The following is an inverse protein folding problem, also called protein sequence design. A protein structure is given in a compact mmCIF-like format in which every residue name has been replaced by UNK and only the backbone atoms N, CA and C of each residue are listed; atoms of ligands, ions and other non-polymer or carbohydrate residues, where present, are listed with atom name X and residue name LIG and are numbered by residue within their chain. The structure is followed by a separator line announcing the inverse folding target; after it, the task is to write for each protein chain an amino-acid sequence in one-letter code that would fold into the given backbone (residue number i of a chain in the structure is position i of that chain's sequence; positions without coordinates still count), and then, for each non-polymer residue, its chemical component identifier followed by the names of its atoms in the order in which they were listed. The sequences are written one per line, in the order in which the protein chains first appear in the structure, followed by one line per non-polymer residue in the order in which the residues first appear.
data_IF_893276690635
#
_entry.id   IF_893276690635
#
_cell.length_a   1.000
_cell.length_b   1.000
_cell.length_c   1.000
_cell.angle_alpha   90.00
_cell.angle_beta   90.00
_cell.angle_gamma   90.00
#
_symmetry.space_group_name_H-M   'P 1'
#
loop_
_entity.id
_entity.type
_entity.pdbx_description
1 polymer ?
#
# COMPACT_ATOMS: atom_id res chain seq x y z
N UNK A 1 27.48 -34.10 19.64
CA UNK A 1 27.72 -33.09 18.57
C UNK A 1 27.21 -32.84 17.05
N UNK A 2 25.80 -32.10 17.88
CA UNK A 2 24.37 -31.80 16.43
C UNK A 2 24.86 -31.03 15.69
N UNK A 3 25.30 -31.18 14.71
CA UNK A 3 24.89 -30.61 13.44
C UNK A 3 23.73 -29.49 13.19
N UNK A 4 24.24 -28.58 13.54
CA UNK A 4 22.81 -27.22 13.23
C UNK A 4 23.70 -27.12 11.76
N UNK A 5 22.52 -27.35 11.51
CA UNK A 5 22.55 -27.00 9.47
C UNK A 5 21.69 -25.83 9.43
N UNK A 6 22.40 -24.69 9.38
CA UNK A 6 22.57 -23.29 9.89
C UNK A 6 21.31 -23.23 8.41
N UNK A 7 20.65 -22.51 9.20
CA UNK A 7 19.14 -21.95 8.15
C UNK A 7 19.89 -20.53 6.94
N UNK A 8 19.86 -20.98 5.99
CA UNK A 8 20.43 -20.35 4.84
C UNK A 8 19.81 -19.04 5.12
N UNK A 9 20.62 -17.74 5.43
CA UNK A 9 20.00 -16.32 5.93
C UNK A 9 19.27 -15.68 4.29
N UNK A 10 18.49 -15.70 4.15
CA UNK A 10 17.62 -15.34 3.01
C UNK A 10 18.22 -13.92 2.86
N UNK A 11 19.25 -13.91 1.74
CA UNK A 11 19.59 -11.83 1.97
C UNK A 11 19.10 -11.14 0.85
N UNK A 12 18.19 -11.77 0.20
CA UNK A 12 17.15 -11.33 -0.54
C UNK A 12 15.98 -11.46 -0.82
N UNK A 13 14.92 -10.64 -1.21
CA UNK A 13 13.32 -11.16 -1.16
C UNK A 13 12.97 -10.38 -2.08
N UNK A 14 11.90 -10.81 -3.13
CA UNK A 14 11.51 -10.10 -4.02
C UNK A 14 9.92 -9.88 -3.62
N UNK A 15 9.49 -8.52 -3.07
CA UNK A 15 7.65 -8.46 -2.98
C UNK A 15 7.31 -8.14 -4.34
N UNK A 16 6.21 -8.86 -4.62
CA UNK A 16 5.67 -9.46 -5.50
C UNK A 16 4.46 -8.69 -5.25
N UNK A 17 3.43 -7.49 -6.15
CA UNK A 17 2.14 -6.75 -6.44
C UNK A 17 1.23 -6.95 -7.25
N UNK A 18 0.12 -7.66 -7.26
CA UNK A 18 -0.86 -8.08 -8.30
C UNK A 18 -1.96 -6.87 -8.22
N UNK A 19 -2.27 -6.06 -9.35
CA UNK A 19 -3.26 -5.81 -9.80
C UNK A 19 -4.54 -5.64 -10.71
N UNK A 20 -4.92 -5.42 -10.49
CA UNK A 20 -6.14 -5.38 -11.74
C UNK A 20 -5.35 -5.65 -13.02
N UNK A 21 -4.71 -5.18 -13.96
CA UNK A 21 -4.21 -5.01 -14.93
C UNK A 21 -2.64 -5.01 -15.60
N UNK A 22 -1.45 -5.46 -14.09
CA UNK A 22 -0.11 -5.21 -13.93
C UNK A 22 0.15 -5.93 -12.63
N UNK A 23 1.51 -6.46 -12.65
CA UNK A 23 1.95 -6.74 -11.86
C UNK A 23 3.45 -6.43 -11.62
N UNK A 24 3.91 -5.66 -10.35
CA UNK A 24 4.88 -5.60 -10.28
C UNK A 24 5.77 -6.42 -9.24
N UNK A 25 7.26 -6.01 -9.28
CA UNK A 25 7.85 -7.04 -8.48
C UNK A 25 9.15 -6.74 -8.27
N UNK A 26 9.88 -6.26 -6.81
CA UNK A 26 10.96 -6.34 -6.54
C UNK A 26 11.93 -6.35 -5.98
N UNK A 27 13.31 -6.88 -5.88
CA UNK A 27 14.27 -7.21 -5.70
C UNK A 27 14.49 -6.55 -3.98
N UNK A 28 14.43 -6.82 -2.68
CA UNK A 28 14.91 -5.89 -1.71
C UNK A 28 16.22 -7.21 -1.21
N UNK A 29 17.32 -6.24 -1.05
CA UNK A 29 18.57 -6.90 -0.59
C UNK A 29 19.04 -6.20 0.73
N UNK A 30 19.31 -7.20 1.48
CA UNK A 30 19.59 -7.21 2.92
C UNK A 30 20.81 -7.61 3.25
N UNK A 31 21.91 -6.86 2.97
CA UNK A 31 23.42 -6.97 3.34
C UNK A 31 23.82 -6.39 4.28
N UNK A 32 23.29 -6.09 4.99
CA UNK A 32 23.69 -4.23 5.87
C UNK A 32 23.04 -3.40 5.81
N UNK A 33 23.02 -3.20 4.42
CA UNK A 33 21.93 -1.89 4.13
C UNK A 33 20.81 -2.45 3.56
N UNK A 34 19.39 -1.55 3.52
CA UNK A 34 18.87 -2.03 2.31
C UNK A 34 19.06 -1.33 0.82
N UNK A 35 18.88 -2.16 0.05
CA UNK A 35 19.35 -1.60 -1.25
C UNK A 35 17.70 -2.49 -2.18
N UNK A 36 17.78 -1.76 -3.58
CA UNK A 36 16.78 -2.28 -4.61
C UNK A 36 17.92 -3.30 -5.41
N UNK A 37 17.42 -4.05 -5.45
CA UNK A 37 17.91 -5.07 -6.30
C UNK A 37 17.24 -5.03 -7.89
N UNK A 38 17.25 -6.35 -8.43
CA UNK A 38 16.20 -5.88 -9.67
C UNK A 38 14.93 -6.10 -9.45
N UNK A 39 13.95 -5.81 -10.36
CA UNK A 39 12.84 -5.14 -10.84
C UNK A 39 12.03 -5.12 -11.63
N UNK A 40 10.80 -5.38 -11.90
CA UNK A 40 10.30 -5.37 -13.01
C UNK A 40 8.55 -5.13 -12.98
N UNK A 41 8.15 -4.46 -13.99
CA UNK A 41 6.26 -4.66 -14.32
C UNK A 41 6.03 -5.18 -15.41
N UNK A 42 4.92 -5.64 -15.71
CA UNK A 42 4.20 -6.54 -16.58
C UNK A 42 2.73 -6.15 -16.74
N UNK A 43 2.43 -6.39 -17.77
CA UNK A 43 0.38 -6.43 -18.17
C UNK A 43 0.08 -7.68 -17.78
N UNK A 44 -1.19 -7.68 -17.24
CA UNK A 44 -1.61 -8.76 -16.49
C UNK A 44 -2.67 -8.83 -17.88
N UNK A 45 -2.85 -10.15 -18.65
CA UNK A 45 -4.38 -10.60 -19.56
C UNK A 45 -4.80 -9.82 -18.83
N UNK A 46 -6.32 -9.13 -19.47
CA UNK A 46 -7.78 -8.83 -19.12
C UNK A 46 -8.64 -10.26 -18.80
N UNK A 47 -8.96 -10.02 -17.51
CA UNK A 47 -9.89 -10.85 -16.17
C UNK A 47 -9.05 -11.88 -15.90
N UNK A 48 -7.69 -11.40 -15.92
CA UNK A 48 -6.99 -13.14 -14.87
C UNK A 48 -7.34 -12.41 -13.67
N UNK A 49 -7.10 -11.48 -12.83
CA UNK A 49 -7.56 -11.09 -12.06
C UNK A 49 -9.20 -10.05 -11.62
N UNK A 50 -9.98 -10.32 -10.67
CA UNK A 50 -10.73 -9.81 -10.42
C UNK A 50 -11.26 -9.02 -9.26
N UNK A 51 -11.40 -7.83 -8.89
CA UNK A 51 -11.54 -7.21 -7.10
C UNK A 51 -10.77 -7.60 -6.52
N UNK A 52 -8.89 -7.91 -6.83
CA UNK A 52 -7.59 -8.24 -6.04
C UNK A 52 -8.51 -9.87 -6.12
N UNK A 53 -8.90 -10.68 -6.47
CA UNK A 53 -8.88 -12.42 -6.64
C UNK A 53 -8.61 -12.86 -8.10
N UNK A 54 -7.44 -13.97 -7.53
CA UNK A 54 -7.63 -15.00 -8.96
C UNK A 54 -8.84 -15.29 -9.90
N UNK A 55 -9.17 -14.74 -11.35
CA UNK A 55 -10.33 -15.19 -11.92
C UNK A 55 -9.35 -16.47 -12.82
N UNK A 56 -8.54 -16.12 -13.49
CA UNK A 56 -8.02 -17.15 -14.21
C UNK A 56 -6.44 -17.42 -13.93
N UNK A 57 -6.29 -18.72 -13.27
CA UNK A 57 -5.02 -18.97 -13.02
C UNK A 57 -3.67 -19.21 -13.71
N UNK A 58 -4.12 -19.40 -15.49
CA UNK A 58 -2.85 -19.90 -15.98
C UNK A 58 -2.69 -18.80 -16.71
N UNK A 59 -3.26 -17.98 -17.18
CA UNK A 59 -2.92 -16.46 -17.71
C UNK A 59 -2.08 -15.54 -16.49
N UNK A 60 -2.59 -15.45 -15.19
CA UNK A 60 -1.89 -15.24 -13.95
C UNK A 60 -0.77 -15.57 -13.85
N UNK A 61 -0.83 -17.14 -13.82
CA UNK A 61 0.75 -17.64 -13.48
C UNK A 61 1.75 -17.08 -14.81
N UNK A 62 1.39 -17.14 -15.82
CA UNK A 62 2.24 -17.15 -17.10
C UNK A 62 2.42 -15.79 -17.15
N UNK A 63 1.75 -14.66 -16.85
CA UNK A 63 2.58 -13.53 -17.06
C UNK A 63 3.22 -13.10 -15.81
N UNK A 64 3.10 -13.57 -14.62
CA UNK A 64 4.32 -13.99 -13.28
C UNK A 64 5.48 -14.45 -13.60
N UNK A 65 5.30 -15.44 -14.19
CA UNK A 65 6.61 -16.45 -14.89
C UNK A 65 7.63 -15.87 -16.02
N UNK A 66 6.23 -14.89 -17.20
CA UNK A 66 7.60 -14.31 -18.19
C UNK A 66 8.39 -13.06 -16.95
N UNK A 67 7.64 -12.16 -16.14
CA UNK A 67 8.09 -11.01 -15.32
C UNK A 67 9.32 -11.36 -15.01
N UNK A 68 9.32 -12.46 -14.44
CA UNK A 68 10.37 -13.33 -13.72
C UNK A 68 11.46 -13.64 -14.25
N UNK A 69 11.25 -14.20 -15.76
CA UNK A 69 11.97 -14.73 -16.48
C UNK A 69 12.84 -13.26 -16.99
N UNK A 70 12.05 -12.64 -17.64
CA UNK A 70 12.77 -11.50 -18.22
C UNK A 70 13.14 -10.73 -17.62
N UNK A 71 13.69 -10.50 -16.36
CA UNK A 71 13.98 -9.23 -15.33
C UNK A 71 15.09 -10.09 -14.50
N UNK A 72 15.09 -11.59 -14.42
CA UNK A 72 16.08 -12.31 -13.89
C UNK A 72 15.53 -12.30 -12.11
N UNK A 73 14.44 -12.08 -12.03
CA UNK A 73 14.26 -11.81 -10.54
C UNK A 73 14.62 -13.28 -9.73
N UNK A 74 15.06 -13.22 -8.44
CA UNK A 74 15.22 -14.60 -7.58
C UNK A 74 13.30 -14.82 -7.12
N UNK A 75 13.80 -16.14 -6.84
CA UNK A 75 12.34 -16.89 -6.63
C UNK A 75 11.60 -17.00 -5.33
N UNK A 76 12.01 -16.27 -4.05
CA UNK A 76 12.03 -16.08 -2.91
C UNK A 76 11.06 -15.00 -2.76
N UNK A 77 9.44 -14.89 -3.01
CA UNK A 77 8.78 -13.55 -2.84
C UNK A 77 8.12 -13.44 -1.92
N UNK A 78 7.42 -12.48 -1.23
CA UNK A 78 6.73 -11.61 -0.46
C UNK A 78 5.34 -11.72 -1.21
N UNK A 79 4.39 -12.16 -1.20
CA UNK A 79 3.36 -11.43 -2.06
C UNK A 79 2.23 -10.27 -1.42
N UNK A 80 2.18 -9.11 -1.87
CA UNK A 80 1.03 -8.47 -1.44
C UNK A 80 -0.65 -8.64 -1.77
N UNK A 81 -1.55 -8.69 -0.34
CA UNK A 81 -3.02 -8.87 -1.00
C UNK A 81 -3.52 -7.61 -0.43
N UNK A 82 -4.20 -6.63 -1.64
CA UNK A 82 -5.07 -5.89 -1.44
C UNK A 82 -6.48 -5.92 -1.98
N UNK A 83 -7.21 -6.56 -1.17
CA UNK A 83 -8.74 -7.10 -1.18
C UNK A 83 -9.50 -6.10 -0.30
N UNK A 84 -10.96 -6.08 -0.65
CA UNK A 84 -11.87 -5.48 0.32
C UNK A 84 -12.10 -6.29 1.47
N UNK A 85 -12.51 -8.21 1.28
CA UNK A 85 -12.49 -8.92 2.30
C UNK A 85 -11.26 -9.53 2.76
N UNK A 86 -10.10 -8.71 2.73
CA UNK A 86 -9.30 -8.50 3.92
C UNK A 86 -9.30 -8.17 4.83
N UNK A 87 -10.24 -8.63 6.20
CA UNK A 87 -10.46 -7.97 7.68
C UNK A 87 -8.55 -7.39 8.24
N UNK A 88 -8.67 -6.48 8.44
CA UNK A 88 -7.71 -5.57 9.73
C UNK A 88 -8.41 -4.65 10.58
N UNK A 89 -8.33 -5.15 11.77
CA UNK A 89 -7.98 -4.71 13.02
C UNK A 89 -7.80 -4.83 14.08
N UNK A 90 -7.79 -3.72 14.99
CA UNK A 90 -6.92 -3.53 15.99
C UNK A 90 -8.16 -3.96 17.24
N UNK A 91 -7.39 -4.91 18.14
CA UNK A 91 -8.27 -5.35 19.50
C UNK A 91 -7.50 -4.47 20.30
N UNK A 92 -8.51 -4.73 21.57
CA UNK A 92 -8.13 -3.96 22.91
C UNK A 92 -8.17 -4.77 23.64
N UNK A 93 -7.03 -5.29 24.23
CA UNK A 93 -7.15 -6.72 25.26
C UNK A 93 -6.84 -6.47 26.64
N UNK A 94 -6.84 -7.07 27.80
CA UNK A 94 -6.13 -6.96 29.19
C UNK A 94 -5.12 -7.12 28.87
N UNK A 95 -3.73 -6.58 29.41
CA UNK A 95 -2.78 -6.91 29.05
C UNK A 95 -2.41 -8.18 30.10
N UNK A 96 -1.60 -8.76 28.84
CA UNK A 96 -1.20 -10.13 29.19
C UNK A 96 0.38 -10.36 28.26
N UNK A 97 1.04 -10.88 29.10
CA UNK A 97 2.44 -10.95 28.92
C UNK A 97 2.57 -12.63 28.10
N UNK A 98 2.37 -13.25 28.13
CA UNK A 98 2.41 -15.08 27.92
C UNK A 98 2.08 -15.01 26.41
N UNK A 99 2.55 -15.67 25.32
CA UNK A 99 1.93 -15.61 24.22
C UNK A 99 0.93 -16.64 23.81
N UNK A 100 1.13 -17.50 24.06
CA UNK A 100 -0.05 -18.79 23.83
C UNK A 100 -1.29 -18.03 24.98
N UNK A 101 -1.19 -17.44 26.12
CA UNK A 101 -2.38 -16.62 26.65
C UNK A 101 -2.93 -16.14 25.69
N UNK A 102 -2.19 -14.92 25.34
CA UNK A 102 -2.52 -13.77 24.27
C UNK A 102 -3.38 -14.11 23.23
N UNK A 103 -2.72 -15.28 22.48
CA UNK A 103 -2.76 -15.88 21.16
C UNK A 103 -4.40 -16.50 21.63
N UNK A 104 -4.44 -17.00 22.74
CA UNK A 104 -6.01 -17.77 22.96
C UNK A 104 -6.51 -16.73 22.95
N UNK A 105 -6.32 -15.33 23.63
CA UNK A 105 -7.34 -14.16 23.90
C UNK A 105 -7.63 -13.27 22.50
N UNK A 106 -6.60 -13.28 21.75
CA UNK A 106 -6.98 -12.94 20.37
C UNK A 106 -7.55 -13.44 19.87
N UNK A 107 -7.89 -14.53 19.71
CA UNK A 107 -8.60 -15.38 19.03
C UNK A 107 -10.20 -15.55 19.33
N UNK A 108 -10.10 -15.59 20.59
CA UNK A 108 -11.64 -15.69 21.12
C UNK A 108 -12.01 -14.06 21.05
N UNK A 109 -11.45 -12.63 21.44
CA UNK A 109 -12.24 -11.76 20.94
C UNK A 109 -12.87 -11.87 19.28
N UNK A 110 -11.51 -12.05 18.17
CA UNK A 110 -11.85 -12.13 17.05
C UNK A 110 -12.87 -12.79 16.52
N UNK A 111 -13.44 -14.00 17.21
CA UNK A 111 -15.07 -14.76 17.04
C UNK A 111 -15.84 -13.79 17.16
N UNK A 112 -15.74 -12.76 17.87
CA UNK A 112 -16.86 -12.13 18.22
C UNK A 112 -17.10 -10.60 17.75
N UNK A 113 -15.21 -9.90 17.23
CA UNK A 113 -15.37 -9.14 16.41
C UNK A 113 -15.21 -8.95 15.28
N UNK A 114 -14.72 -10.22 14.65
CA UNK A 114 -14.53 -10.36 13.03
C UNK A 114 -16.32 -11.26 12.60
N UNK A 115 -16.66 -10.41 11.27
CA UNK A 115 -17.70 -10.89 10.63
C UNK A 115 -16.93 -12.10 9.51
N UNK A 116 -16.32 -12.34 9.83
CA UNK A 116 -15.55 -13.93 9.27
C UNK A 116 -15.31 -14.87 10.22
N UNK A 117 -15.64 -16.59 9.88
CA UNK A 117 -15.85 -17.47 10.91
C UNK A 117 -14.00 -17.56 10.72
N UNK A 118 -13.43 -18.01 11.63
CA UNK A 118 -12.40 -17.98 12.10
C UNK A 118 -11.46 -19.62 10.89
N UNK A 119 -12.48 -20.21 11.30
CA UNK A 119 -12.54 -21.89 10.39
C UNK A 119 -11.95 -21.91 8.93
N UNK A 120 -12.62 -20.60 8.51
CA UNK A 120 -12.81 -20.83 6.96
C UNK A 120 -11.62 -19.68 6.40
N UNK A 121 -10.87 -18.91 7.83
CA UNK A 121 -9.91 -17.64 7.34
C UNK A 121 -8.66 -18.08 7.35
N UNK A 122 -7.58 -17.24 6.90
CA UNK A 122 -6.11 -17.68 7.25
C UNK A 122 -6.34 -16.53 8.42
N UNK A 123 -5.65 -16.50 9.39
CA UNK A 123 -5.87 -15.43 11.00
C UNK A 123 -4.28 -15.20 11.45
N UNK A 124 -4.07 -14.45 11.64
CA UNK A 124 -2.72 -13.77 12.38
C UNK A 124 -2.98 -12.66 12.77
N UNK A 125 -1.65 -12.44 13.92
CA UNK A 125 -2.19 -11.36 14.85
C UNK A 125 -0.48 -10.82 15.27
N UNK A 126 -0.18 -9.89 15.36
CA UNK A 126 0.58 -8.79 16.17
C UNK A 126 0.57 -7.92 16.76
N UNK A 127 1.40 -7.76 17.98
CA UNK A 127 1.65 -7.08 19.13
C UNK A 127 1.22 -5.29 18.69
N UNK A 128 0.82 -4.29 19.14
CA UNK A 128 1.14 -3.15 18.42
C UNK A 128 2.24 -2.04 19.71
N UNK A 129 2.89 -1.63 19.26
CA UNK A 129 3.80 -0.98 20.24
C UNK A 129 2.72 -0.31 21.63
N UNK A 130 3.96 -0.69 22.89
CA UNK A 130 3.40 -0.46 24.27
C UNK A 130 2.79 1.67 23.67
N UNK A 131 1.53 1.67 24.18
CA UNK A 131 0.75 2.52 24.56
C UNK A 131 0.77 2.67 25.98
N UNK A 132 1.70 3.94 26.61
CA UNK A 132 1.87 4.06 27.84
C UNK A 132 0.27 4.55 28.75
N UNK A 133 -0.16 5.55 28.26
CA UNK A 133 -1.48 4.99 28.69
C UNK A 133 -2.57 3.92 28.53
N UNK A 134 -2.41 2.73 27.81
CA UNK A 134 -3.25 1.88 28.01
C UNK A 134 -2.61 1.10 29.13
N UNK A 135 -1.02 1.11 28.86
CA UNK A 135 -0.36 0.00 29.57
C UNK A 135 -0.88 0.22 31.64
N UNK A 136 -1.15 1.51 31.51
CA UNK A 136 -1.22 2.05 32.97
C UNK A 136 -2.57 1.96 33.57
N UNK A 137 -3.41 1.64 32.55
CA UNK A 137 -5.06 0.86 32.54
C UNK A 137 -4.65 -0.66 32.46
N UNK A 138 -3.51 -1.36 32.56
CA UNK A 138 -3.29 -2.78 32.02
C UNK A 138 -4.25 -3.66 30.90
N UNK A 139 -4.29 -2.20 29.78
CA UNK A 139 -4.51 -2.91 28.77
C UNK A 139 -3.44 -2.74 27.79
N UNK A 140 -3.94 -3.54 26.29
CA UNK A 140 -2.62 -3.99 25.40
C UNK A 140 -3.67 -3.86 23.74
N UNK A 141 -3.17 -3.10 22.87
CA UNK A 141 -3.87 -3.30 21.62
C UNK A 141 -2.84 -4.20 20.80
N UNK A 142 -3.63 -5.10 20.00
CA UNK A 142 -3.14 -6.01 18.71
C UNK A 142 -3.68 -5.64 17.53
N UNK A 143 -2.77 -5.84 16.22
CA UNK A 143 -3.11 -5.86 15.18
C UNK A 143 -3.76 -7.50 14.76
N UNK A 144 -5.20 -7.56 14.44
CA UNK A 144 -5.51 -8.51 13.44
C UNK A 144 -5.39 -8.50 12.21
N UNK A 145 -5.38 -9.69 11.70
CA UNK A 145 -5.76 -9.76 9.93
C UNK A 145 -6.40 -11.37 10.02
N UNK A 146 -7.39 -11.18 8.80
CA UNK A 146 -8.13 -12.52 8.56
C UNK A 146 -8.76 -12.27 7.21
N UNK A 147 -8.20 -13.10 6.42
CA UNK A 147 -8.09 -13.23 4.92
C UNK A 147 -9.09 -14.69 4.74
N UNK A 148 -9.81 -14.79 3.19
CA UNK A 148 -10.83 -16.14 3.53
C UNK A 148 -9.38 -17.01 2.91
N UNK A 149 -9.54 -18.27 2.87
CA UNK A 149 -8.99 -18.94 3.35
C UNK A 149 -8.62 -19.53 1.96
N UNK A 150 -9.72 -19.55 0.79
CA UNK A 150 -9.85 -19.87 -0.45
C UNK A 150 -9.01 -19.14 -1.47
N UNK A 151 -9.26 -17.71 -1.13
CA UNK A 151 -8.63 -16.39 -1.83
C UNK A 151 -7.07 -16.62 -1.35
N UNK A 152 -6.71 -17.02 -0.28
CA UNK A 152 -5.35 -17.35 -0.19
C UNK A 152 -4.81 -18.29 -0.79
N UNK A 153 -5.45 -19.38 -0.77
CA UNK A 153 -5.24 -20.71 -1.53
C UNK A 153 -4.17 -20.53 -3.02
N UNK A 154 -5.58 -20.13 -3.64
CA UNK A 154 -5.65 -19.65 -5.26
C UNK A 154 -4.58 -18.68 -5.35
N UNK A 155 -4.15 -17.64 -4.52
CA UNK A 155 -3.17 -16.87 -4.66
C UNK A 155 -1.66 -17.42 -4.66
N UNK A 156 -1.69 -18.06 -3.68
CA UNK A 156 -0.18 -19.14 -3.55
C UNK A 156 0.13 -20.67 -4.21
N UNK A 157 -1.22 -20.77 -4.99
CA UNK A 157 -0.91 -21.92 -6.14
C UNK A 157 -0.39 -21.29 -6.89
N UNK A 158 -1.33 -19.86 -7.31
CA UNK A 158 -0.95 -19.14 -8.68
C UNK A 158 0.28 -18.80 -8.68
N UNK A 159 1.18 -18.29 -7.43
CA UNK A 159 2.80 -18.00 -7.72
C UNK A 159 3.27 -19.54 -7.55
N UNK A 160 2.96 -20.60 -6.74
CA UNK A 160 3.97 -21.94 -7.20
C UNK A 160 3.89 -22.23 -8.21
N UNK A 161 2.49 -22.05 -9.11
CA UNK A 161 2.44 -22.38 -10.88
C UNK A 161 3.53 -21.83 -11.71
N UNK A 162 3.46 -20.13 -11.54
CA UNK A 162 4.71 -19.55 -11.90
C UNK A 162 6.17 -19.60 -11.53
N UNK A 163 6.29 -20.75 -10.31
CA UNK A 163 7.91 -21.79 -10.24
C UNK A 163 8.28 -20.75 -9.44
N UNK A 164 7.78 -20.04 -8.46
CA UNK A 164 8.40 -18.96 -7.46
C UNK A 164 8.07 -19.59 -6.12
N UNK A 165 8.77 -19.52 -5.09
CA UNK A 165 8.35 -20.07 -3.76
C UNK A 165 7.78 -18.78 -2.63
N UNK A 166 6.40 -18.67 -2.39
CA UNK A 166 6.16 -18.10 -1.45
C UNK A 166 6.63 -17.82 -0.19
N UNK A 167 7.41 -16.74 0.47
CA UNK A 167 7.54 -17.20 1.82
C UNK A 167 7.13 -16.40 2.56
N UNK A 168 6.09 -15.69 2.07
CA UNK A 168 5.44 -14.92 3.26
C UNK A 168 4.15 -14.65 2.06
N UNK A 169 2.86 -14.40 2.52
CA UNK A 169 1.81 -12.98 2.34
C UNK A 169 1.43 -12.06 3.08
N UNK A 170 1.44 -10.71 2.67
CA UNK A 170 0.97 -9.48 3.26
C UNK A 170 0.25 -8.74 3.16
N UNK A 171 -0.55 -8.14 3.59
CA UNK A 171 -1.22 -7.13 3.25
C UNK A 171 -0.56 -5.94 2.57
N UNK A 172 -0.83 -5.57 1.52
CA UNK A 172 -0.40 -4.32 1.03
C UNK A 172 -0.07 -3.05 1.31
N UNK A 173 -1.31 -2.79 2.53
CA UNK A 173 -1.25 -1.70 3.24
C UNK A 173 -0.04 -1.97 3.97
N UNK A 174 0.51 -2.65 4.56
CA UNK A 174 1.71 -3.17 5.54
C UNK A 174 3.03 -2.69 4.59
N UNK A 175 2.94 -3.47 4.06
CA UNK A 175 4.22 -3.21 2.77
C UNK A 175 4.16 -1.26 2.44
N UNK A 176 3.11 -1.01 2.04
CA UNK A 176 2.88 0.71 1.79
C UNK A 176 3.66 1.28 2.81
N UNK A 177 2.90 1.18 4.42
CA UNK A 177 3.51 1.77 5.67
C UNK A 177 5.10 1.67 5.33
N UNK A 178 5.52 -0.08 5.60
CA UNK A 178 7.45 0.34 5.88
C UNK A 178 7.76 0.50 4.28
N UNK A 179 7.65 1.17 3.59
CA UNK A 179 7.79 1.73 2.47
C UNK A 179 8.27 2.85 2.43
N UNK A 180 7.35 3.61 3.33
CA UNK A 180 6.80 5.69 3.20
C UNK A 180 7.34 5.49 4.39
N UNK A 181 6.97 4.93 5.63
CA UNK A 181 7.84 5.67 6.67
C UNK A 181 8.92 5.95 7.45
N UNK A 182 9.35 5.45 6.87
CA UNK A 182 11.25 5.87 7.33
C UNK A 182 11.56 6.97 6.11
N UNK A 183 10.81 7.47 5.54
CA UNK A 183 11.29 8.68 4.58
C UNK A 183 10.44 9.82 5.03
N UNK A 184 9.49 9.68 6.13
CA UNK A 184 9.71 11.10 6.89
C UNK A 184 10.03 11.48 7.89
N UNK A 185 11.16 10.34 8.44
CA UNK A 185 12.29 10.77 9.84
C UNK A 185 13.26 11.35 8.98
N UNK A 186 13.03 11.81 7.87
CA UNK A 186 14.73 13.07 7.33
C UNK A 186 14.39 14.03 6.72
N UNK A 187 13.20 14.35 6.42
CA UNK A 187 12.51 15.82 6.48
C UNK A 187 12.10 16.47 7.59
N UNK A 188 13.00 17.19 8.34
CA UNK A 188 12.98 18.49 9.56
C UNK A 188 11.57 19.35 8.68
N UNK A 189 10.64 19.68 9.34
CA UNK A 189 9.95 20.68 8.27
C UNK A 189 10.83 21.97 8.24
N UNK A 190 10.36 22.48 7.56
CA UNK A 190 11.29 23.71 7.19
C UNK A 190 10.93 24.76 8.27
N UNK A 191 11.74 25.11 8.77
CA UNK A 191 11.59 25.80 9.99
C UNK A 191 11.24 27.13 9.21
N UNK A 192 9.87 27.32 9.70
CA UNK A 192 9.27 28.70 9.22
C UNK A 192 9.47 29.34 10.80
N UNK A 193 10.92 30.20 10.40
CA UNK A 193 11.25 31.20 11.21
C UNK A 193 12.23 30.22 12.63
N UNK A 194 13.59 31.00 12.41
CA UNK A 194 14.80 30.86 13.63
C UNK A 194 13.93 31.15 14.88
N UNK A 195 13.16 32.54 14.64
CA UNK A 195 13.13 33.36 15.99
C UNK A 195 11.92 32.26 16.93
N UNK A 196 11.34 31.49 16.68
CA UNK A 196 10.09 30.55 17.32
C UNK A 196 10.62 29.13 17.48
N UNK A 197 12.04 29.64 17.80
CA UNK A 197 13.00 27.63 18.42
C UNK A 197 14.00 28.05 19.48
N UNK A 198 13.41 29.48 20.34
CA UNK A 198 14.36 30.11 21.08
C UNK A 198 13.36 29.78 22.60
N UNK A 199 11.68 29.52 22.08
CA UNK A 199 11.13 29.64 23.80
C UNK A 199 10.18 28.49 23.59
N UNK A 200 11.13 26.85 23.57
CA UNK A 200 10.39 25.91 23.81
C UNK A 200 10.50 25.65 25.21
N UNK A 201 9.59 26.04 26.28
CA UNK A 201 9.72 25.04 27.65
C UNK A 201 9.86 23.76 27.79
N UNK A 202 11.06 23.16 28.34
CA UNK A 202 11.60 21.83 28.43
C UNK A 202 10.63 20.79 29.49
N UNK A 203 9.51 21.90 29.85
CA UNK A 203 8.73 21.09 30.35
C UNK A 203 7.42 20.65 29.47
N UNK A 204 7.09 20.83 28.67
CA UNK A 204 5.92 20.69 27.53
C UNK A 204 5.58 18.91 27.40
N UNK A 205 4.60 18.62 27.53
CA UNK A 205 5.11 17.08 27.13
C UNK A 205 5.13 16.74 25.96
N UNK A 206 5.55 16.06 25.19
CA UNK A 206 6.42 15.71 24.16
C UNK A 206 4.85 15.49 23.45
N UNK A 207 5.10 16.03 21.83
CA UNK A 207 3.87 16.30 21.17
C UNK A 207 3.33 15.34 20.87
N UNK A 208 2.02 14.59 21.07
CA UNK A 208 1.42 13.49 20.55
C UNK A 208 1.96 12.83 19.51
N UNK A 209 2.62 12.11 18.96
CA UNK A 209 2.93 11.75 17.62
C UNK A 209 1.47 11.67 16.98
N UNK A 210 1.32 11.98 15.55
CA UNK A 210 0.28 12.46 15.32
C UNK A 210 0.53 11.29 13.73
N UNK A 211 -0.55 10.88 13.43
CA UNK A 211 -0.81 9.36 12.06
C UNK A 211 -0.61 10.23 10.92
N UNK A 212 0.02 9.34 10.16
CA UNK A 212 -0.23 10.04 8.87
C UNK A 212 -1.12 8.58 7.70
N UNK A 213 -1.79 9.54 6.81
CA UNK A 213 -2.38 8.27 5.41
C UNK A 213 -1.22 7.93 4.49
N UNK A 214 -1.80 6.67 4.19
CA UNK A 214 -0.50 5.68 2.80
C UNK A 214 -1.67 5.66 2.47
N UNK A 215 -1.62 6.20 0.95
CA UNK A 215 -2.19 6.07 -0.45
C UNK A 215 -1.86 5.60 -1.42
N UNK A 216 -1.84 4.31 -2.00
CA UNK A 216 -1.05 4.03 -3.23
C UNK A 216 -2.59 4.26 -4.01
N UNK A 217 -2.17 4.90 -5.09
CA UNK A 217 -3.10 5.23 -6.02
C UNK A 217 -2.48 4.29 -7.24
N UNK A 218 -2.65 2.92 -7.49
CA UNK A 218 -2.56 2.18 -8.10
C UNK A 218 -4.13 1.96 -9.46
N UNK A 219 -4.18 0.89 -9.84
CA UNK A 219 -5.31 -0.16 -10.40
C UNK A 219 -6.33 0.23 -9.58
N UNK A 220 -6.02 -0.02 -8.25
CA UNK A 220 -7.02 0.26 -7.19
C UNK A 220 -6.38 1.18 -6.18
N UNK A 221 -7.18 1.79 -5.27
CA UNK A 221 -6.83 2.44 -4.31
C UNK A 221 -6.46 2.46 -2.79
N UNK A 222 -5.11 1.51 -2.48
CA UNK A 222 -5.02 1.21 -1.15
C UNK A 222 -4.50 2.55 -0.43
N UNK A 223 -5.54 2.63 1.05
CA UNK A 223 -5.77 3.36 2.25
C UNK A 223 -4.52 2.54 3.46
N UNK A 224 -3.90 3.09 4.18
CA UNK A 224 -3.82 2.24 5.50
C UNK A 224 -3.08 4.31 6.64
N UNK A 225 -3.83 3.97 7.62
CA UNK A 225 -3.40 5.29 8.51
C UNK A 225 -2.59 4.28 9.37
N UNK A 226 -1.53 5.25 9.67
CA UNK A 226 -0.46 4.53 10.68
C UNK A 226 0.51 5.46 11.17
N UNK A 227 0.21 5.43 12.59
CA UNK A 227 1.53 5.81 13.62
C UNK A 227 2.39 5.32 13.96
N UNK A 228 4.13 6.11 13.61
CA UNK A 228 5.24 5.17 13.98
C UNK A 228 5.40 3.67 13.54
N UNK A 229 4.95 4.16 12.45
CA UNK A 229 4.87 2.26 11.53
C UNK A 229 3.93 1.54 11.91
N UNK A 230 2.96 1.48 13.06
CA UNK A 230 2.03 0.91 13.72
C UNK A 230 0.64 1.13 12.40
N UNK A 231 0.42 0.31 12.02
CA UNK A 231 -0.87 0.12 11.16
C UNK A 231 -2.27 0.13 12.54
N UNK A 232 -2.77 1.42 11.83
CA UNK A 232 -4.47 1.66 12.87
C UNK A 232 -5.44 1.52 11.96
N UNK A 233 -5.48 1.31 10.77
CA UNK A 233 -6.38 1.60 9.84
C UNK A 233 -5.95 0.80 8.04
N UNK A 234 -6.68 0.17 7.70
CA UNK A 234 -6.76 -0.17 6.21
C UNK A 234 -8.40 -0.05 5.26
N UNK A 235 -7.84 0.56 4.04
CA UNK A 235 -8.99 0.30 3.05
C UNK A 235 -8.76 0.08 2.17
N UNK A 236 -9.38 -0.65 0.74
CA UNK A 236 -9.20 -0.74 -0.28
C UNK A 236 -10.42 -0.49 -1.20
N UNK A 237 -10.24 0.62 -1.95
CA UNK A 237 -11.54 1.16 -2.93
C UNK A 237 -10.96 0.25 -4.31
N UNK A 238 -11.99 -0.33 -5.17
CA UNK A 238 -11.86 -0.86 -6.03
C UNK A 238 -11.55 0.37 -7.37
N UNK A 239 -12.07 1.37 -7.03
CA UNK A 239 -11.33 2.65 -7.87
C UNK A 239 -10.33 3.16 -7.70
N UNK A 240 -9.59 3.44 -9.18
CA UNK A 240 -8.77 3.63 -9.11
C UNK A 240 -7.98 4.48 -10.25
N UNK A 241 -6.57 4.65 -10.76
CA UNK A 241 -6.34 5.21 -12.06
C UNK A 241 -6.95 4.49 -13.01
N UNK A 242 -6.53 3.24 -13.27
CA UNK A 242 -7.18 2.19 -14.06
C UNK A 242 -9.12 2.41 -14.33
N UNK A 243 -9.59 2.64 -13.45
CA UNK A 243 -11.28 2.76 -13.86
C UNK A 243 -11.24 4.33 -14.26
N UNK A 244 -10.40 5.29 -14.37
CA UNK A 244 -10.22 6.44 -15.25
C UNK A 244 -9.75 5.98 -16.28
N UNK A 245 -9.08 4.90 -16.53
CA UNK A 245 -8.30 4.70 -18.31
C UNK A 245 -9.22 4.15 -18.77
N UNK A 246 -10.29 3.05 -18.01
CA UNK A 246 -11.03 2.56 -18.81
C UNK A 246 -12.31 3.30 -19.52
N UNK A 247 -12.44 4.62 -18.52
CA UNK A 247 -13.48 5.39 -18.96
C UNK A 247 -13.19 6.45 -20.16
N UNK A 248 -11.77 6.80 -20.12
CA UNK A 248 -10.84 7.48 -21.39
C UNK A 248 -11.30 6.53 -22.68
N UNK A 249 -10.97 4.99 -22.18
CA UNK A 249 -11.03 4.14 -23.59
C UNK A 249 -12.43 4.15 -24.27
N UNK A 250 -13.03 4.07 -23.78
CA UNK A 250 -14.31 3.79 -23.75
C UNK A 250 -15.15 4.76 -24.75
N UNK A 251 -14.94 5.89 -24.27
CA UNK A 251 -15.32 7.36 -24.32
C UNK A 251 -14.96 7.74 -26.24
N UNK A 252 -13.36 7.45 -26.34
CA UNK A 252 -12.44 8.17 -27.31
C UNK A 252 -12.59 6.64 -28.42
N UNK A 253 -12.76 5.70 -27.96
CA UNK A 253 -12.64 3.98 -28.43
C UNK A 253 -10.69 3.82 -28.41
N UNK A 254 -9.90 4.17 -27.61
CA UNK A 254 -8.52 3.95 -27.34
C UNK A 254 -8.51 2.77 -27.10
N UNK A 255 -6.91 1.85 -27.20
CA UNK A 255 -6.73 1.29 -26.34
C UNK A 255 -6.29 1.66 -24.73
N UNK A 256 -6.70 0.32 -24.00
CA UNK A 256 -6.57 0.80 -22.76
C UNK A 256 -4.79 1.32 -22.01
N UNK A 257 -4.12 0.82 -23.07
CA UNK A 257 -2.65 1.50 -23.21
C UNK A 257 -2.21 2.78 -23.44
N UNK A 258 -3.22 3.17 -24.78
CA UNK A 258 -3.14 4.37 -25.27
C UNK A 258 -3.67 5.02 -24.08
N UNK A 259 -5.22 4.97 -23.42
CA UNK A 259 -5.47 6.17 -22.63
C UNK A 259 -4.96 6.32 -21.83
N UNK A 260 -4.14 5.04 -21.10
CA UNK A 260 -3.16 5.57 -19.60
C UNK A 260 -1.78 6.67 -20.29
N UNK A 261 -1.08 6.22 -21.41
CA UNK A 261 -0.38 7.56 -21.83
C UNK A 261 -1.19 8.52 -22.05
N UNK A 262 -2.13 8.77 -22.42
CA UNK A 262 -2.69 10.05 -22.45
C UNK A 262 -2.91 10.80 -21.23
N UNK A 263 -3.49 10.12 -19.99
CA UNK A 263 -3.43 9.65 -18.09
C UNK A 263 -2.39 11.14 -17.87
N UNK A 264 -1.04 10.37 -17.90
CA UNK A 264 0.26 10.69 -17.98
C UNK A 264 0.09 12.11 -18.66
N UNK A 265 0.22 12.03 -19.51
CA UNK A 265 0.66 13.33 -20.79
C UNK A 265 -0.69 14.20 -20.42
N UNK A 266 -1.66 14.06 -20.81
CA UNK A 266 -2.55 15.50 -20.13
C UNK A 266 -2.27 16.18 -19.04
N UNK A 267 -2.19 15.31 -17.71
CA UNK A 267 -2.41 15.87 -16.31
C UNK A 267 -3.53 16.68 -15.66
N UNK A 268 -3.51 17.01 -15.16
CA UNK A 268 -4.24 18.15 -14.57
C UNK A 268 -4.37 19.60 -14.45
N UNK A 269 -2.64 19.59 -14.58
CA UNK A 269 -2.15 21.07 -13.82
C UNK A 269 -2.14 21.63 -15.15
N UNK A 270 -1.60 21.60 -16.32
CA UNK A 270 -1.32 22.67 -17.89
C UNK A 270 -2.46 23.13 -18.35
N UNK A 271 -2.78 24.34 -18.64
CA UNK A 271 -4.07 24.91 -19.53
C UNK A 271 -4.14 23.66 -20.95
N UNK A 272 -5.40 23.24 -21.11
CA UNK A 272 -5.77 22.34 -21.97
C UNK A 272 -4.95 23.10 -23.20
N UNK A 273 -5.44 24.36 -23.52
CA UNK A 273 -5.05 24.45 -25.23
C UNK A 273 -3.08 24.46 -25.24
N UNK A 274 -2.33 24.02 -24.61
CA UNK A 274 -0.65 24.06 -23.95
C UNK A 274 -0.42 23.09 -23.83
N UNK A 275 -1.67 21.65 -23.83
CA UNK A 275 -1.04 20.24 -24.40
C UNK A 275 -1.04 20.06 -25.69
N UNK A 276 -0.07 19.16 -26.68
CA UNK A 276 -0.07 18.78 -27.88
C UNK A 276 -0.57 17.71 -27.62
N UNK A 277 -1.33 17.86 -28.68
CA UNK A 277 -1.77 16.55 -29.31
C UNK A 277 -3.32 16.37 -29.88
N UNK A 278 -4.50 15.73 -30.23
CA UNK A 278 -5.66 15.64 -30.87
C UNK A 278 -6.37 16.52 -29.64
N UNK A 279 -7.12 17.58 -30.10
CA UNK A 279 -7.59 18.69 -29.22
C UNK A 279 -9.07 18.27 -28.64
N UNK A 280 -9.60 16.97 -29.36
CA UNK A 280 -10.69 16.36 -28.60
C UNK A 280 -10.40 15.06 -27.59
N UNK A 281 -9.25 14.61 -28.03
CA UNK A 281 -8.55 13.25 -27.05
C UNK A 281 -8.28 14.12 -25.51
N UNK A 282 -7.38 15.24 -25.73
CA UNK A 282 -6.41 15.83 -24.81
C UNK A 282 -7.93 16.29 -23.65
N UNK A 283 -9.55 17.27 -23.97
CA UNK A 283 -10.12 17.65 -23.55
C UNK A 283 -10.73 16.26 -23.05
N UNK A 284 -11.47 15.27 -23.38
CA UNK A 284 -12.12 14.28 -22.86
C UNK A 284 -10.79 13.59 -21.83
N UNK A 285 -9.49 13.41 -21.95
CA UNK A 285 -9.01 13.23 -21.03
C UNK A 285 -8.69 14.25 -19.89
N UNK A 286 -8.80 15.68 -19.89
CA UNK A 286 -8.65 16.28 -18.83
C UNK A 286 -10.25 16.21 -18.44
N UNK A 287 -11.24 16.17 -18.73
CA UNK A 287 -12.79 15.79 -17.95
C UNK A 287 -12.16 14.45 -17.61
N UNK A 288 -12.08 13.52 -17.82
CA UNK A 288 -11.81 12.41 -17.30
C UNK A 288 -10.91 11.97 -15.67
N UNK A 289 -9.81 12.94 -15.78
CA UNK A 289 -9.12 13.58 -15.04
C UNK A 289 -9.83 13.91 -13.83
N UNK A 290 -9.89 15.04 -14.62
CA UNK A 290 -10.98 15.74 -12.96
C UNK A 290 -12.24 15.16 -12.24
N UNK A 291 -13.12 13.89 -13.04
CA UNK A 291 -13.80 13.44 -12.57
C UNK A 291 -13.43 12.19 -11.87
N UNK A 292 -12.51 11.98 -12.36
CA UNK A 292 -11.67 10.71 -11.52
C UNK A 292 -11.24 10.76 -10.43
N UNK A 293 -10.38 12.06 -10.51
CA UNK A 293 -9.86 12.59 -9.20
C UNK A 293 -10.86 13.19 -8.43
N UNK A 294 -11.92 13.71 -8.80
CA UNK A 294 -12.77 14.23 -7.66
C UNK A 294 -13.44 12.95 -6.72
N UNK A 295 -13.53 11.82 -7.65
CA UNK A 295 -14.19 10.88 -6.66
C UNK A 295 -13.03 10.22 -6.11
N UNK A 296 -11.64 10.22 -6.46
CA UNK A 296 -11.30 9.13 -5.35
C UNK A 296 -10.74 10.01 -4.03
N UNK A 297 -10.68 11.39 -4.42
CA UNK A 297 -11.55 12.59 -3.44
C UNK A 297 -12.20 12.24 -2.11
N UNK A 298 -13.29 11.69 -2.74
CA UNK A 298 -14.43 11.41 -2.27
C UNK A 298 -14.40 10.08 -1.88
N UNK A 299 -13.38 8.79 -2.25
CA UNK A 299 -13.18 7.53 -1.71
C UNK A 299 -12.73 8.00 -0.24
N UNK A 300 -11.59 8.65 -0.50
CA UNK A 300 -10.64 9.21 0.80
C UNK A 300 -11.04 9.58 1.89
N UNK A 301 -12.54 10.42 1.24
CA UNK A 301 -12.77 10.99 2.51
C UNK A 301 -14.11 10.19 3.28
N UNK A 302 -14.55 9.58 2.56
CA UNK A 302 -15.39 8.68 3.40
C UNK A 302 -14.45 7.61 4.19
N UNK A 303 -13.16 7.04 3.79
CA UNK A 303 -12.35 6.53 4.61
C UNK A 303 -11.71 7.52 5.62
N UNK A 304 -11.60 8.60 5.32
CA UNK A 304 -10.91 9.16 6.32
C UNK A 304 -12.22 9.65 7.53
N UNK A 305 -13.34 9.75 7.16
CA UNK A 305 -14.74 9.87 7.91
C UNK A 305 -14.32 8.92 9.23
N UNK A 306 -15.07 7.59 8.41
CA UNK A 306 -15.37 6.01 8.77
C UNK A 306 -13.90 6.26 9.87
N UNK A 307 -12.58 6.38 9.77
CA UNK A 307 -11.26 6.23 10.63
C UNK A 307 -11.91 6.95 11.63
N UNK A 308 -12.14 8.14 11.79
CA UNK A 308 -12.41 9.32 12.49
C UNK A 308 -13.46 9.26 13.49
N UNK A 309 -14.16 8.05 13.75
CA UNK A 309 -15.14 7.32 13.91
C UNK A 309 -15.20 6.25 14.90
N UNK A 310 -13.76 5.70 14.81
CA UNK A 310 -13.31 4.50 15.35
C UNK A 310 -12.75 5.04 17.24
N UNK A 311 -12.70 3.98 17.46
CA UNK A 311 -12.28 4.16 19.37
C UNK A 311 -10.76 4.35 19.12
N UNK A 312 -10.19 5.51 19.43
CA UNK A 312 -8.80 5.56 19.84
C UNK A 312 -8.19 6.17 18.09
N UNK A 313 -9.23 6.44 17.33
CA UNK A 313 -8.85 7.23 16.21
C UNK A 313 -7.75 8.38 16.78
N UNK A 314 -6.66 8.50 15.83
CA UNK A 314 -6.13 10.16 16.37
C UNK A 314 -6.17 10.67 14.90
N UNK A 315 -5.38 12.13 15.12
CA UNK A 315 -5.54 13.28 14.15
C UNK A 315 -4.72 12.85 13.18
N UNK A 316 -5.24 13.02 11.66
CA UNK A 316 -4.33 12.64 10.66
C UNK A 316 -3.54 14.07 10.11
N UNK A 317 -2.27 14.22 10.21
CA UNK A 317 -1.33 15.03 10.08
C UNK A 317 -0.74 15.53 8.27
N UNK A 318 -0.77 14.28 7.74
CA UNK A 318 -0.66 14.88 6.78
C UNK A 318 -0.63 13.31 5.70
N UNK A 319 -1.13 13.32 3.98
CA UNK A 319 -1.23 12.15 3.47
C UNK A 319 -0.36 11.94 2.24
N UNK A 320 0.27 11.12 2.60
CA UNK A 320 1.34 10.40 1.74
C UNK A 320 1.21 9.48 0.49
N UNK A 321 0.84 9.97 -0.73
CA UNK A 321 0.66 9.59 -2.02
C UNK A 321 1.71 9.09 -2.44
N UNK A 322 1.23 7.30 -3.14
CA UNK A 322 2.53 7.03 -3.87
C UNK A 322 1.89 6.31 -5.14
N UNK A 323 2.24 5.17 -6.25
CA UNK A 323 1.56 4.52 -7.28
C UNK A 323 1.65 5.79 -8.69
N UNK A 324 0.99 4.35 -9.41
CA UNK A 324 1.04 5.74 -11.08
C UNK A 324 0.18 6.74 -11.16
N UNK A 325 -0.54 6.87 -10.02
CA UNK A 325 -1.47 8.34 -10.09
C UNK A 325 -1.17 9.60 -9.38
N UNK A 326 -0.02 9.05 -8.64
CA UNK A 326 0.52 10.04 -8.10
C UNK A 326 1.72 11.17 -8.78
N UNK A 327 1.87 10.49 -9.80
CA UNK A 327 2.95 10.81 -10.81
C UNK A 327 2.79 11.64 -12.17
N UNK A 328 0.95 11.62 -12.18
CA UNK A 328 0.14 12.42 -13.05
C UNK A 328 0.54 13.91 -12.67
N UNK A 329 0.73 14.67 -13.61
CA UNK A 329 1.17 16.30 -13.17
C UNK A 329 -0.43 16.40 -12.78
N UNK A 330 -0.43 17.58 -11.55
CA UNK A 330 -1.55 17.78 -10.98
C UNK A 330 -2.26 17.46 -10.34
N UNK A 331 -2.02 15.86 -9.93
CA UNK A 331 -2.74 15.06 -9.83
C UNK A 331 -2.92 14.76 -7.86
N UNK A 332 -1.88 15.26 -7.09
CA UNK A 332 -1.38 14.82 -6.03
C UNK A 332 -2.16 16.46 -5.49
N UNK A 333 -1.69 17.69 -6.48
CA UNK A 333 -2.30 19.01 -5.98
C UNK A 333 -3.28 19.17 -5.97
N UNK A 334 -4.06 18.91 -6.76
CA UNK A 334 -5.72 18.63 -6.74
C UNK A 334 -6.35 17.79 -6.07
N UNK A 335 -6.08 16.73 -5.29
CA UNK A 335 -6.19 15.86 -3.91
C UNK A 335 -6.30 16.78 -2.93
N UNK A 336 -4.94 17.47 -3.00
CA UNK A 336 -4.77 18.56 -1.32
C UNK A 336 -6.04 19.06 -1.69
N UNK A 337 -6.56 19.94 -2.32
CA UNK A 337 -7.44 21.31 -2.51
C UNK A 337 -8.68 20.29 -1.96
N UNK A 338 -9.23 19.39 -2.52
CA UNK A 338 -10.25 18.58 -2.29
C UNK A 338 -10.73 17.89 -1.39
N UNK A 339 -9.45 18.01 -0.72
CA UNK A 339 -9.43 16.95 0.98
C UNK A 339 -9.29 17.93 2.04
N UNK A 340 -8.38 19.14 1.23
CA UNK A 340 -7.79 20.19 2.94
C UNK A 340 -6.60 19.63 3.81
N UNK A 341 -6.13 18.26 3.16
CA UNK A 341 -4.92 17.90 3.73
C UNK A 341 -3.39 18.01 3.52
N UNK A 342 -2.35 17.99 3.55
CA UNK A 342 -1.11 18.56 3.39
C UNK A 342 -0.62 17.17 2.72
N UNK A 343 -0.72 16.81 0.97
CA UNK A 343 0.03 15.92 0.47
C UNK A 343 1.27 15.81 -0.04
N UNK A 344 2.07 14.84 0.17
CA UNK A 344 3.30 14.20 -0.67
C UNK A 344 3.66 13.44 -1.02
N UNK A 345 4.27 13.51 -2.48
CA UNK A 345 4.39 12.60 -2.65
C UNK A 345 5.66 11.24 -1.98
N UNK A 346 5.26 10.32 -1.52
CA UNK A 346 6.18 9.08 -0.93
C UNK A 346 7.11 8.29 -2.30
N UNK A 347 8.68 8.55 -1.76
CA UNK A 347 9.56 8.12 -2.38
C UNK A 347 10.61 7.22 -1.90
N UNK A 348 10.53 5.91 -1.60
CA UNK A 348 11.67 5.70 -0.83
C UNK A 348 13.55 5.35 -1.45
N UNK A 349 13.38 5.79 -0.33
CA UNK A 349 15.62 6.79 -1.21
C UNK A 349 16.07 5.50 -1.46
N UNK A 350 15.26 4.32 -1.55
CA UNK A 350 16.26 2.78 -2.36
C UNK A 350 15.62 3.09 -3.52
N UNK A 351 14.69 3.79 -3.68
CA UNK A 351 14.05 3.93 -5.39
C UNK A 351 14.81 5.66 -5.51
N UNK A 352 15.24 6.08 -5.29
CA UNK A 352 15.56 7.61 -5.65
C UNK A 352 16.34 7.52 -7.26
N UNK A 353 17.28 6.77 -7.34
CA UNK A 353 18.21 5.96 -8.88
C UNK A 353 17.40 6.38 -9.70
N UNK A 354 15.55 6.29 -9.83
CA UNK A 354 14.76 5.47 -10.67
C UNK A 354 14.34 6.86 -11.14
N UNK A 355 13.80 6.82 -12.36
CA UNK A 355 12.75 7.61 -12.98
C UNK A 355 10.95 7.56 -12.11
N UNK A 356 10.43 8.97 -12.31
CA UNK A 356 9.44 8.62 -11.44
C UNK A 356 8.53 7.61 -11.36
N UNK A 357 7.99 7.65 -12.14
CA UNK A 357 6.91 6.80 -12.98
C UNK A 357 7.04 5.25 -12.34
N UNK A 358 8.50 4.63 -12.81
CA UNK A 358 9.12 2.95 -11.99
C UNK A 358 9.01 3.60 -10.64
N UNK A 359 9.40 4.29 -10.06
CA UNK A 359 9.92 4.33 -8.43
C UNK A 359 8.32 4.45 -7.76
N UNK A 360 7.43 5.17 -8.52
CA UNK A 360 5.55 5.25 -8.20
C UNK A 360 5.69 3.55 -8.31
N UNK A 361 5.20 2.88 -9.40
CA UNK A 361 5.13 1.77 -9.49
C UNK A 361 5.84 0.52 -8.42
N UNK A 362 7.21 1.08 -8.43
CA UNK A 362 7.62 -0.54 -7.30
C UNK A 362 8.00 -0.11 -5.94
N UNK A 363 6.82 1.32 -5.73
CA UNK A 363 6.90 1.79 -4.12
C UNK A 363 6.78 0.81 -3.25
N UNK A 364 4.92 0.26 -3.80
CA UNK A 364 4.66 -0.81 -2.82
C UNK A 364 5.16 -2.32 -2.99
N UNK A 365 6.01 -3.20 -3.80
CA UNK A 365 6.20 -3.95 -4.10
C UNK A 365 7.80 -4.16 -3.46
N UNK A 366 8.39 -3.13 -3.51
CA UNK A 366 9.40 -2.54 -2.24
C UNK A 366 9.29 -2.95 -0.86
N UNK A 367 8.00 -2.08 -0.62
CA UNK A 367 8.02 -1.89 1.11
C UNK A 367 7.35 -3.47 1.11
N UNK A 368 6.90 -4.84 0.38
CA UNK A 368 6.60 -5.81 0.40
C UNK A 368 7.96 -7.16 0.58
N UNK A 369 9.15 -6.41 0.27
CA UNK A 369 9.97 -6.97 0.29
C UNK A 369 10.87 -6.47 1.17
N UNK A 370 10.78 -5.70 2.12
CA UNK A 370 11.14 -5.59 3.66
C UNK A 370 10.91 -5.95 4.37
N UNK A 371 11.81 -6.52 5.22
CA UNK A 371 11.22 -7.33 7.14
C UNK A 371 10.87 -6.42 7.71
N UNK A 372 10.38 -6.86 8.76
CA UNK A 372 9.35 -6.33 9.72
C UNK A 372 10.22 -5.53 10.69
#
# INVERSE_FOLDING_TARGET
MALSLGARKINSIVGLDIEAATVAATEVVTNGDISLGRSGVAAIPPGATREGEVSDSEALSGAIKELFAEHKLPRNVRVGIANQRVVVRTLRLPFIDDDKELDAAVRFQAQEDLAMPLEQSVFDWQRLRPNPELRAEGKMDVVVVAARREMVGDLVRVVRDAGLRPVGLDVSAFGLIRALSKDTDGIQPVASDPAAAADADATAPAPVSQAKLFCSLGDNTNLAVAREGDCLFTRVSTFGIEGIAQRLAERRELTLEHARQWLGHVGVEAPVETVEGDPAIVQTTRESLEDGVAKLADEMRLSLDYYGTQEGAVSIEEIVVCGPGAVIAGVPARLEQLLGYAIRVGRPPALAGLDAADAARLTLPFGLGLEE
#
